data_IF_209941585915
#
_entry.id   IF_209941585915
#
_cell.length_a   1.000
_cell.length_b   1.000
_cell.length_c   1.000
_cell.angle_alpha   90.00
_cell.angle_beta   90.00
_cell.angle_gamma   90.00
#
_symmetry.space_group_name_H-M   'P 1'
#
loop_
_entity.id
_entity.type
_entity.pdbx_description
1 polymer ?
#
# COMPACT_ATOMS: atom_id res chain seq x y z
N UNK A 1 19.32 14.35 15.63
CA UNK A 1 17.51 13.56 16.78
C UNK A 1 16.59 14.78 16.10
N UNK A 2 16.92 16.08 16.65
CA UNK A 2 16.27 17.27 16.51
C UNK A 2 15.56 17.71 15.22
N UNK A 3 16.75 17.74 14.22
CA UNK A 3 16.43 17.96 12.96
C UNK A 3 15.13 17.34 12.40
N UNK A 4 15.60 15.71 12.20
CA UNK A 4 14.73 14.92 11.87
C UNK A 4 13.25 15.33 12.32
N UNK A 5 13.01 15.55 13.69
CA UNK A 5 11.32 15.81 13.93
C UNK A 5 11.12 16.93 13.52
N UNK A 6 11.67 17.96 13.58
CA UNK A 6 11.38 19.06 12.86
C UNK A 6 11.34 19.02 11.20
N UNK A 7 12.04 18.41 10.41
CA UNK A 7 11.59 17.76 8.85
C UNK A 7 10.01 17.02 8.79
N UNK A 8 10.54 16.28 9.66
CA UNK A 8 9.27 15.02 9.68
C UNK A 8 8.16 15.90 10.09
N UNK A 9 8.07 16.60 11.11
CA UNK A 9 6.33 17.37 11.67
C UNK A 9 6.12 18.67 10.36
N UNK A 10 7.17 18.67 9.79
CA UNK A 10 6.74 19.94 8.67
C UNK A 10 6.19 19.13 7.72
N UNK A 11 6.73 18.11 7.26
CA UNK A 11 5.94 17.62 6.03
C UNK A 11 4.65 16.48 6.00
N UNK A 12 4.66 16.16 7.75
CA UNK A 12 3.55 15.18 7.97
C UNK A 12 2.22 16.19 7.81
N UNK A 13 2.21 17.42 8.25
CA UNK A 13 1.25 19.25 8.43
C UNK A 13 1.28 19.58 6.74
N UNK A 14 1.95 19.21 5.94
CA UNK A 14 2.63 19.76 4.66
C UNK A 14 1.15 18.99 3.66
N UNK A 15 1.61 17.21 3.92
CA UNK A 15 0.60 16.18 3.71
C UNK A 15 -0.82 16.26 3.98
N UNK A 16 -0.79 16.54 5.36
CA UNK A 16 -2.59 16.37 5.94
C UNK A 16 -2.92 17.41 5.37
N UNK A 17 -3.02 18.75 5.07
CA UNK A 17 -3.01 19.76 4.55
C UNK A 17 -3.27 19.88 2.64
N UNK A 18 -3.22 18.75 2.08
CA UNK A 18 -3.40 18.77 0.87
C UNK A 18 -4.45 18.03 0.60
N UNK A 19 -5.12 18.78 -0.27
CA UNK A 19 -6.45 18.53 -0.86
C UNK A 19 -6.53 16.83 -1.33
N UNK A 20 -5.41 16.46 -1.67
CA UNK A 20 -4.71 14.94 -2.73
C UNK A 20 -4.74 14.26 -1.37
N UNK A 21 -4.63 14.27 -0.67
CA UNK A 21 -4.53 13.09 0.71
C UNK A 21 -6.22 13.28 1.29
N UNK A 22 -7.40 13.99 1.55
CA UNK A 22 -8.28 14.20 1.52
C UNK A 22 -8.87 13.15 0.89
N UNK A 23 -8.82 13.50 -0.50
CA UNK A 23 -9.60 12.86 -1.54
C UNK A 23 -9.38 11.47 -1.39
N UNK A 24 -8.20 10.97 -1.53
CA UNK A 24 -7.46 9.59 -1.31
C UNK A 24 -8.44 9.34 -0.10
N UNK A 25 -7.88 9.82 0.90
CA UNK A 25 -9.25 8.86 1.82
C UNK A 25 -10.60 8.78 1.93
N UNK A 26 -11.04 9.82 1.77
CA UNK A 26 -12.47 9.83 0.99
C UNK A 26 -12.70 8.92 -0.03
N UNK A 27 -11.92 8.45 -0.92
CA UNK A 27 -11.99 7.94 -2.15
C UNK A 27 -12.02 6.53 -1.30
N UNK A 28 -10.94 6.12 -0.41
CA UNK A 28 -11.01 4.29 0.24
C UNK A 28 -12.32 4.50 0.91
N UNK A 29 -12.72 5.88 1.72
CA UNK A 29 -14.10 5.33 2.37
C UNK A 29 -15.42 5.47 1.49
N UNK A 30 -15.57 5.78 1.14
CA UNK A 30 -16.69 5.85 0.20
C UNK A 30 -16.29 4.43 -0.75
N UNK A 31 -15.69 3.66 -1.46
CA UNK A 31 -15.15 2.15 -1.98
C UNK A 31 -15.55 1.44 -0.97
N UNK A 32 -14.67 1.56 0.45
CA UNK A 32 -15.08 0.66 1.21
C UNK A 32 -16.72 0.45 1.98
N UNK A 33 -17.22 1.71 1.91
CA UNK A 33 -18.76 1.85 2.15
C UNK A 33 -19.45 1.07 1.07
N UNK A 34 -19.34 1.64 -0.03
CA UNK A 34 -19.86 0.88 -1.29
C UNK A 34 -19.50 -0.67 -0.93
N UNK A 35 -18.40 -1.52 -0.90
CA UNK A 35 -18.66 -2.48 -0.85
C UNK A 35 -18.72 -3.51 0.07
N UNK A 36 -19.13 -2.87 1.16
CA UNK A 36 -19.64 -3.54 2.14
C UNK A 36 -21.49 -3.47 2.36
N UNK A 37 -22.16 -2.17 1.89
CA UNK A 37 -23.59 -2.21 1.40
C UNK A 37 -23.60 -2.85 0.03
N UNK A 38 -23.12 -2.80 -0.60
CA UNK A 38 -23.47 -3.83 -2.02
C UNK A 38 -23.46 -5.09 -1.80
N UNK A 39 -22.35 -5.57 -1.48
CA UNK A 39 -21.35 -6.79 -1.37
C UNK A 39 -22.02 -7.38 -0.34
N UNK A 40 -23.33 -7.21 0.36
CA UNK A 40 -23.85 -8.25 1.32
C UNK A 40 -22.53 -8.33 3.00
N UNK A 41 -21.92 -7.45 2.76
CA UNK A 41 -21.06 -7.61 4.38
C UNK A 41 -20.58 -8.98 4.29
N UNK A 42 -19.36 -9.43 5.79
CA UNK A 42 -18.96 -10.46 6.27
C UNK A 42 -17.69 -10.64 5.29
N UNK A 43 -17.80 -11.85 4.78
CA UNK A 43 -16.14 -12.32 4.63
C UNK A 43 -15.74 -11.79 3.36
N UNK A 44 -17.41 -11.68 2.10
CA UNK A 44 -17.25 -11.60 0.66
C UNK A 44 -17.00 -9.39 0.76
N UNK A 45 -17.63 -9.07 1.33
CA UNK A 45 -16.98 -7.80 1.74
C UNK A 45 -14.95 -7.15 1.69
N UNK A 46 -14.55 -8.54 2.93
CA UNK A 46 -13.12 -8.13 3.14
C UNK A 46 -12.48 -8.88 1.22
N UNK A 47 -12.78 -10.00 1.14
CA UNK A 47 -12.17 -10.42 0.18
C UNK A 47 -11.76 -9.20 -1.60
N UNK A 48 -13.48 -8.82 -1.37
CA UNK A 48 -13.67 -7.74 -2.46
C UNK A 48 -12.96 -6.47 -1.77
N UNK A 49 -12.53 -6.29 -1.12
CA UNK A 49 -12.20 -4.99 -0.24
C UNK A 49 -10.41 -5.16 -0.60
N UNK A 50 -9.84 -6.47 -0.02
CA UNK A 50 -8.71 -6.55 -0.64
C UNK A 50 -8.34 -6.64 -2.20
N UNK A 51 -9.15 -7.17 -2.98
CA UNK A 51 -8.67 -6.62 -4.26
C UNK A 51 -8.45 -5.38 -4.66
N UNK A 52 -9.39 -4.34 -3.83
CA UNK A 52 -9.33 -2.92 -3.80
C UNK A 52 -7.88 -2.26 -3.69
N UNK A 53 -7.63 -2.75 -2.50
CA UNK A 53 -6.44 -2.02 -1.76
C UNK A 53 -5.46 -2.48 -2.19
N UNK A 54 -5.12 -3.76 -2.78
CA UNK A 54 -4.15 -4.49 -3.15
C UNK A 54 -3.82 -4.24 -4.98
N UNK A 55 -4.77 -3.18 -5.15
CA UNK A 55 -4.54 -2.40 -6.34
C UNK A 55 -4.15 -0.82 -6.32
N UNK A 56 -5.20 -0.51 -5.48
CA UNK A 56 -5.27 1.02 -5.49
C UNK A 56 -4.47 1.35 -4.33
N UNK A 57 -4.09 0.62 -3.39
CA UNK A 57 -2.89 1.01 -2.67
C UNK A 57 -1.38 1.63 -2.55
N UNK A 58 -0.84 0.36 -3.63
CA UNK A 58 0.20 0.89 -4.45
C UNK A 58 0.37 1.77 -5.15
N UNK A 59 -0.89 1.77 -6.33
CA UNK A 59 -0.87 3.13 -7.32
C UNK A 59 -0.68 3.95 -6.63
N UNK A 60 -1.57 4.81 -5.91
CA UNK A 60 -1.80 6.05 -5.12
C UNK A 60 -0.51 6.01 -4.46
N UNK A 61 0.22 4.94 -3.27
CA UNK A 61 1.42 5.27 -3.12
C UNK A 61 2.60 5.83 -3.58
N UNK A 62 2.76 5.04 -4.64
CA UNK A 62 3.53 5.09 -5.66
C UNK A 62 3.29 6.49 -6.52
N UNK A 63 2.58 6.84 -6.96
CA UNK A 63 2.31 7.97 -8.23
C UNK A 63 2.59 9.71 -7.09
N UNK A 64 2.06 8.85 -5.85
CA UNK A 64 2.31 10.33 -5.07
C UNK A 64 3.34 10.38 -4.11
N UNK A 65 4.37 9.96 -3.35
CA UNK A 65 5.54 9.61 -3.62
C UNK A 65 6.24 10.13 -4.62
N UNK A 66 6.44 9.79 -5.67
CA UNK A 66 7.42 10.11 -6.54
C UNK A 66 6.82 11.84 -6.78
N UNK A 67 5.56 11.92 -7.06
CA UNK A 67 5.28 13.59 -7.38
C UNK A 67 5.74 14.28 -6.53
N UNK A 68 5.37 13.72 -4.94
CA UNK A 68 5.93 14.50 -4.05
C UNK A 68 7.59 14.88 -3.65
N UNK A 69 8.35 13.97 -4.09
CA UNK A 69 9.37 14.00 -4.11
C UNK A 69 10.14 15.02 -5.38
N UNK A 70 9.61 14.71 -6.46
CA UNK A 70 9.84 15.90 -7.44
C UNK A 70 9.72 17.11 -7.32
N UNK A 71 8.44 17.10 -6.46
CA UNK A 71 7.79 18.99 -6.01
C UNK A 71 8.96 19.56 -4.67
N UNK A 72 9.24 18.51 -4.05
CA UNK A 72 10.24 18.81 -3.10
C UNK A 72 11.71 19.28 -3.15
N UNK A 73 12.14 18.86 -4.63
CA UNK A 73 13.25 18.87 -4.90
C UNK A 73 14.24 19.94 -4.65
N UNK A 74 13.63 21.54 -5.10
CA UNK A 74 13.93 22.83 -4.54
C UNK A 74 14.30 23.08 -3.00
N UNK A 75 13.49 22.60 -2.41
CA UNK A 75 13.67 22.40 -0.80
C UNK A 75 14.16 21.29 -0.25
N UNK A 76 14.42 20.46 -0.76
CA UNK A 76 15.97 19.37 -0.58
C UNK A 76 17.43 20.03 -1.42
N UNK A 77 17.52 20.47 -2.11
CA UNK A 77 18.28 20.83 -2.27
C UNK A 77 18.37 22.40 -1.58
N UNK A 78 17.78 23.18 -1.33
CA UNK A 78 18.02 24.07 -0.63
C UNK A 78 18.75 23.84 0.72
N UNK A 79 18.10 22.54 1.24
CA UNK A 79 18.03 21.79 2.99
C UNK A 79 19.78 21.13 3.14
N UNK A 80 20.32 20.80 1.96
CA UNK A 80 21.75 20.63 1.60
C UNK A 80 22.28 21.32 1.36
N UNK A 81 22.33 22.17 1.06
CA UNK A 81 23.54 23.89 0.87
C UNK A 81 23.75 23.96 2.74
N UNK A 82 22.66 23.63 3.34
CA UNK A 82 22.51 23.76 5.03
C UNK A 82 23.40 22.84 6.10
N UNK A 83 24.30 22.43 7.01
CA UNK A 83 25.08 21.34 7.90
C UNK A 83 23.40 20.25 8.05
N UNK A 84 22.77 19.60 7.20
CA UNK A 84 21.99 18.91 7.43
C UNK A 84 22.39 17.83 7.20
N UNK A 85 22.60 16.52 7.98
CA UNK A 85 22.75 15.05 7.40
C UNK A 85 21.89 14.72 6.37
N UNK A 86 22.19 14.13 5.41
CA UNK A 86 21.88 13.23 4.44
C UNK A 86 20.52 12.35 4.83
N UNK A 87 20.79 11.45 5.66
CA UNK A 87 20.15 10.44 6.29
C UNK A 87 18.90 11.25 7.14
N UNK A 88 19.42 12.07 7.64
CA UNK A 88 18.18 12.59 8.62
C UNK A 88 17.25 13.33 7.53
N UNK A 89 17.49 14.24 6.54
CA UNK A 89 16.66 14.52 5.09
C UNK A 89 15.86 13.21 4.82
N UNK A 90 16.31 12.60 4.82
CA UNK A 90 15.62 11.22 3.80
C UNK A 90 14.57 10.82 5.05
N UNK A 91 14.84 10.23 5.97
CA UNK A 91 14.02 9.89 7.13
C UNK A 91 12.66 10.91 7.42
N UNK A 92 12.74 12.11 7.48
CA UNK A 92 12.19 12.96 7.82
C UNK A 92 11.98 13.17 6.46
N UNK A 93 11.50 13.16 5.12
CA UNK A 93 10.61 13.16 4.20
C UNK A 93 9.91 11.36 4.32
N UNK A 94 10.52 10.67 4.12
CA UNK A 94 10.15 9.17 3.97
C UNK A 94 8.38 9.38 5.05
N UNK A 95 9.23 9.44 6.10
CA UNK A 95 7.95 9.44 7.42
C UNK A 95 7.24 10.45 6.93
N UNK A 96 7.23 11.55 6.30
CA UNK A 96 6.58 12.43 6.28
C UNK A 96 5.25 12.44 5.47
N UNK A 97 5.53 11.16 4.76
CA UNK A 97 4.49 10.97 3.67
C UNK A 97 4.18 9.50 4.01
N UNK A 98 5.08 8.65 4.10
CA UNK A 98 4.52 7.26 4.01
C UNK A 98 3.32 6.83 5.19
N UNK A 99 3.71 7.81 7.02
CA UNK A 99 2.71 8.07 7.91
C UNK A 99 1.30 8.41 7.18
N UNK A 100 0.88 9.83 6.52
CA UNK A 100 -0.21 9.83 6.26
C UNK A 100 -0.68 9.16 5.62
N UNK A 101 0.24 8.18 4.34
CA UNK A 101 -0.44 7.54 3.54
C UNK A 101 -1.00 6.21 4.19
N UNK A 102 -0.18 5.91 5.23
CA UNK A 102 -0.80 4.35 5.87
C UNK A 102 -2.01 4.99 6.87
N UNK A 103 -1.85 6.38 7.37
CA UNK A 103 -3.40 6.66 8.54
C UNK A 103 -4.47 6.84 7.54
N UNK A 104 -4.15 7.34 6.42
CA UNK A 104 -5.91 7.44 5.00
C UNK A 104 -5.76 6.08 4.90
N UNK A 105 -5.03 4.76 4.65
CA UNK A 105 -5.70 3.57 4.47
C UNK A 105 -6.41 2.91 5.42
N UNK A 106 -5.94 3.21 6.69
CA UNK A 106 -6.21 2.98 8.25
C UNK A 106 -7.67 3.86 8.56
N UNK A 107 -7.74 5.03 8.36
CA UNK A 107 -9.43 5.72 8.41
C UNK A 107 -11.06 4.98 7.30
N UNK A 108 -9.63 5.32 5.79
CA UNK A 108 -10.17 4.88 4.71
C UNK A 108 -11.02 3.57 4.79
N UNK A 109 -10.07 2.55 4.99
CA UNK A 109 -10.68 1.19 5.18
C UNK A 109 -11.46 0.73 6.79
N UNK A 110 -10.51 1.22 7.74
CA UNK A 110 -11.12 1.14 8.98
C UNK A 110 -12.00 1.66 9.65
N UNK A 111 -12.37 2.67 9.02
CA UNK A 111 -13.66 3.59 9.93
C UNK A 111 -14.60 2.77 9.44
N UNK A 112 -15.72 2.52 8.18
CA UNK A 112 -16.76 2.11 7.89
C UNK A 112 -16.59 0.20 8.29
N UNK A 113 -15.68 -0.06 8.22
CA UNK A 113 -16.10 -1.72 9.47
C UNK A 113 -15.99 -1.35 10.65
N UNK A 114 -15.17 -0.37 11.76
CA UNK A 114 -16.14 -0.18 12.92
C UNK A 114 -17.24 -0.29 13.32
N UNK A 115 -18.06 0.73 11.98
CA UNK A 115 -19.32 0.71 11.78
C UNK A 115 -20.23 -0.68 11.68
N UNK A 116 -19.92 -1.50 10.77
CA UNK A 116 -20.51 -2.67 10.22
C UNK A 116 -19.82 -4.06 10.68
N UNK A 117 -18.57 -4.32 11.38
CA UNK A 117 -17.98 -5.28 11.88
C UNK A 117 -18.70 -5.89 12.84
N UNK A 118 -19.12 -7.62 12.33
CA UNK A 118 -19.23 -8.41 13.51
C UNK A 118 -17.78 -8.87 14.23
N UNK A 119 -18.07 -9.17 15.50
CA UNK A 119 -16.17 -10.15 16.06
C UNK A 119 -15.73 -10.81 15.44
N UNK A 120 -16.59 -11.91 14.35
CA UNK A 120 -15.90 -12.50 13.98
C UNK A 120 -15.11 -12.52 12.61
N UNK A 121 -15.12 -11.04 12.48
CA UNK A 121 -14.26 -10.16 11.37
C UNK A 121 -13.53 -9.83 11.24
N UNK A 122 -12.97 -9.27 12.75
CA UNK A 122 -11.82 -8.23 13.57
C UNK A 122 -10.70 -8.83 12.84
N UNK A 123 -10.57 -10.17 12.83
CA UNK A 123 -8.95 -11.00 12.69
C UNK A 123 -8.88 -10.48 11.07
N UNK A 124 -9.84 -10.52 10.13
CA UNK A 124 -9.45 -10.56 8.60
C UNK A 124 -9.23 -8.72 8.13
N UNK A 125 -9.83 -8.10 9.45
CA UNK A 125 -10.17 -6.81 8.36
C UNK A 125 -8.63 -6.32 9.29
N UNK A 126 -8.04 -6.82 10.39
CA UNK A 126 -7.31 -5.99 10.91
C UNK A 126 -5.79 -6.44 10.26
N UNK A 127 -5.73 -7.71 9.82
CA UNK A 127 -5.23 -8.37 8.15
C UNK A 127 -4.66 -7.35 7.35
N UNK A 128 -5.94 -7.00 6.59
CA UNK A 128 -6.33 -6.36 5.72
C UNK A 128 -5.52 -4.28 6.08
N UNK A 129 -5.92 -3.88 7.28
CA UNK A 129 -5.45 -3.09 7.41
C UNK A 129 -3.86 -2.41 7.72
N UNK A 130 -3.11 -4.06 8.22
CA UNK A 130 -1.60 -4.36 8.70
C UNK A 130 -1.17 -4.31 6.85
N UNK A 131 -1.80 -5.34 6.23
CA UNK A 131 -0.99 -5.58 5.06
C UNK A 131 -1.12 -4.24 3.87
N UNK A 132 -2.30 -3.10 4.34
CA UNK A 132 -2.79 -1.81 3.73
C UNK A 132 -1.43 -0.86 3.91
N UNK A 133 -1.46 -1.27 4.99
CA UNK A 133 -0.19 0.00 5.69
C UNK A 133 1.27 -0.58 5.38
N UNK A 134 1.53 -1.90 5.27
CA UNK A 134 2.99 -2.45 4.79
C UNK A 134 3.25 -2.20 2.90
N UNK A 135 2.02 -2.04 2.37
CA UNK A 135 1.81 -1.95 1.11
C UNK A 135 2.45 -0.22 0.97
N UNK A 136 1.80 0.60 1.53
CA UNK A 136 1.86 2.09 1.59
C UNK A 136 3.49 2.35 1.79
N UNK A 137 4.15 1.84 2.90
CA UNK A 137 5.54 1.59 3.27
C UNK A 137 6.10 1.29 2.25
N UNK A 138 5.72 0.06 1.51
CA UNK A 138 6.84 -0.61 0.59
C UNK A 138 6.94 0.23 -0.64
N UNK A 139 5.52 0.45 -1.01
CA UNK A 139 5.27 0.88 -2.43
C UNK A 139 5.65 2.74 -2.37
N UNK A 140 5.99 3.32 -1.58
CA UNK A 140 6.26 5.01 -1.15
C UNK A 140 7.70 4.52 -0.81
N UNK A 141 8.46 3.35 -0.74
CA UNK A 141 10.16 3.25 -0.53
C UNK A 141 10.52 2.68 -1.99
N UNK A 142 9.59 2.64 -2.73
CA UNK A 142 9.83 2.25 -4.64
C UNK A 142 9.69 3.49 -5.16
N UNK A 143 8.44 4.32 -4.97
CA UNK A 143 8.54 5.92 -5.44
C UNK A 143 9.67 6.51 -5.01
N UNK A 144 10.20 6.81 -4.00
CA UNK A 144 11.48 7.25 -3.59
C UNK A 144 12.78 6.75 -4.57
N UNK A 145 12.84 5.41 -4.73
CA UNK A 145 13.58 5.06 -5.92
C UNK A 145 13.81 5.71 -7.07
N UNK A 146 12.38 5.24 -7.88
CA UNK A 146 12.19 5.56 -9.00
C UNK A 146 12.40 7.43 -9.14
N UNK A 147 11.81 8.38 -8.26
CA UNK A 147 12.15 9.41 -8.30
C UNK A 147 13.42 10.03 -8.23
N UNK A 148 14.30 9.27 -7.49
CA UNK A 148 16.23 9.54 -7.18
C UNK A 148 16.79 9.11 -8.78
N UNK A 149 16.31 8.11 -9.13
CA UNK A 149 16.91 7.22 -10.54
C UNK A 149 16.84 8.04 -11.99
N UNK A 150 15.43 8.44 -12.00
CA UNK A 150 15.30 9.28 -13.10
C UNK A 150 14.82 10.87 -12.87
N UNK A 151 15.77 12.01 -13.31
CA UNK A 151 15.70 13.55 -12.91
C UNK A 151 14.35 14.08 -13.89
N UNK A 152 14.10 13.39 -14.67
CA UNK A 152 12.99 13.90 -15.37
C UNK A 152 11.10 13.65 -15.09
N UNK A 153 10.55 14.38 -14.49
CA UNK A 153 9.25 13.99 -14.02
C UNK A 153 8.27 13.31 -14.92
N UNK A 154 8.36 13.40 -16.08
CA UNK A 154 7.51 12.67 -16.78
C UNK A 154 8.25 11.37 -17.24
N UNK A 155 9.35 11.07 -17.45
CA UNK A 155 9.84 10.01 -17.47
C UNK A 155 9.87 9.14 -15.85
N UNK A 156 10.33 10.17 -14.58
CA UNK A 156 9.82 9.53 -13.54
C UNK A 156 8.62 8.75 -13.24
N UNK A 157 7.24 9.37 -13.99
CA UNK A 157 6.06 8.92 -13.60
C UNK A 157 5.55 7.90 -14.20
N UNK A 158 6.15 7.91 -15.80
CA UNK A 158 6.08 6.72 -16.60
C UNK A 158 6.50 5.33 -15.98
N UNK A 159 7.72 5.26 -15.66
CA UNK A 159 8.84 4.30 -14.65
C UNK A 159 7.66 3.53 -13.62
N UNK A 160 7.45 4.59 -12.81
CA UNK A 160 6.16 4.38 -11.62
C UNK A 160 5.19 3.96 -12.18
N UNK A 161 4.29 4.21 -12.99
CA UNK A 161 3.28 3.40 -13.68
C UNK A 161 3.92 1.96 -14.27
N UNK A 162 5.40 1.90 -14.63
CA UNK A 162 5.75 0.21 -15.34
C UNK A 162 5.26 -0.39 -14.25
N UNK A 163 6.16 0.66 -13.14
CA UNK A 163 6.53 -0.45 -12.00
C UNK A 163 5.49 -1.21 -11.63
N UNK A 164 4.49 0.21 -11.49
CA UNK A 164 2.86 -0.79 -10.51
C UNK A 164 2.27 -1.81 -11.33
N UNK A 165 2.65 -1.69 -13.13
CA UNK A 165 1.62 -2.46 -13.67
C UNK A 165 2.80 -3.89 -13.80
N UNK A 166 3.88 -3.69 -13.46
CA UNK A 166 5.01 -5.15 -13.49
C UNK A 166 4.40 -5.88 -12.11
N UNK A 167 4.68 -4.98 -10.83
CA UNK A 167 4.00 -5.97 -9.68
C UNK A 167 3.30 -6.09 -9.16
N UNK A 168 1.74 -5.27 -10.35
CA UNK A 168 0.66 -5.90 -9.90
C UNK A 168 0.17 -6.77 -10.88
N UNK A 169 0.35 -6.60 -11.71
CA UNK A 169 -0.71 -7.46 -13.00
C UNK A 169 0.04 -8.35 -14.22
N UNK A 170 1.23 -7.67 -14.37
CA UNK A 170 2.31 -8.99 -15.10
C UNK A 170 2.93 -9.82 -14.39
N UNK A 171 3.28 -9.64 -12.79
CA UNK A 171 3.56 -10.57 -12.25
C UNK A 171 2.77 -11.57 -11.99
N UNK A 172 1.63 -11.47 -11.43
CA UNK A 172 0.73 -12.32 -11.86
C UNK A 172 0.27 -13.08 -13.57
N UNK A 173 0.45 -12.45 -14.29
CA UNK A 173 -0.01 -13.37 -15.73
C UNK A 173 1.37 -13.95 -16.23
N UNK A 174 2.84 -13.54 -15.43
CA UNK A 174 3.59 -14.30 -15.67
C UNK A 174 4.03 -15.38 -15.06
N UNK A 175 3.42 -15.66 -13.69
CA UNK A 175 3.28 -16.73 -12.69
C UNK A 175 2.43 -17.62 -12.96
N UNK A 176 1.17 -17.52 -13.58
CA UNK A 176 0.10 -18.11 -14.52
C UNK A 176 0.43 -18.94 -15.48
N UNK A 177 1.48 -18.32 -16.48
CA UNK A 177 1.66 -18.75 -17.50
C UNK A 177 3.07 -19.83 -17.06
N UNK A 178 3.85 -19.48 -16.02
CA UNK A 178 4.94 -20.47 -15.32
C UNK A 178 4.28 -21.98 -15.09
N UNK A 179 3.27 -21.58 -14.49
CA UNK A 179 2.20 -22.48 -13.56
C UNK A 179 1.32 -23.89 -14.88
N UNK A 180 1.41 -22.90 -15.66
CA UNK A 180 0.10 -23.83 -16.90
C UNK A 180 1.48 -24.05 -17.64
N UNK A 181 2.49 -24.19 -17.93
CA UNK A 181 3.45 -24.69 -18.54
C UNK A 181 4.73 -25.85 -17.60
N UNK A 182 4.79 -25.99 -16.20
CA UNK A 182 5.10 -26.52 -16.04
C UNK A 182 4.07 -27.43 -15.09
N UNK A 183 2.90 -27.61 -15.08
CA UNK A 183 2.33 -28.65 -14.18
C UNK A 183 2.21 -29.45 -13.58
N UNK A 184 3.33 -30.51 -14.83
CA UNK A 184 3.45 -31.56 -14.45
C UNK A 184 4.57 -32.09 -13.62
N UNK A 185 5.44 -30.69 -13.29
CA UNK A 185 6.32 -31.09 -12.41
C UNK A 185 5.52 -30.23 -10.67
N UNK A 186 6.56 -30.37 -9.59
CA UNK A 186 6.28 -29.93 -8.17
C UNK A 186 6.40 -28.38 -8.37
N UNK A 187 5.72 -27.82 -7.81
CA UNK A 187 6.15 -26.22 -8.44
C UNK A 187 5.63 -25.56 -7.04
N UNK A 188 5.62 -26.34 -5.91
CA UNK A 188 4.97 -25.99 -4.40
C UNK A 188 6.05 -24.47 -3.95
N UNK A 189 7.40 -25.20 -3.75
CA UNK A 189 8.78 -24.59 -3.44
C UNK A 189 8.97 -23.81 -3.93
N UNK A 190 9.19 -23.53 -5.72
CA UNK A 190 9.83 -22.23 -6.62
C UNK A 190 8.84 -21.18 -6.19
N UNK A 191 7.21 -21.64 -6.33
CA UNK A 191 6.03 -20.60 -6.27
C UNK A 191 5.94 -20.05 -4.91
N UNK A 192 6.42 -20.66 -4.11
CA UNK A 192 6.54 -19.57 -2.68
C UNK A 192 7.42 -18.62 -3.08
N UNK A 193 8.61 -19.11 -3.16
CA UNK A 193 10.15 -18.48 -3.48
C UNK A 193 9.16 -17.10 -4.27
N UNK A 194 8.48 -17.08 -5.66
CA UNK A 194 8.52 -16.04 -6.50
C UNK A 194 7.41 -15.46 -5.53
N UNK A 195 6.53 -15.78 -5.45
CA UNK A 195 5.28 -14.81 -4.41
C UNK A 195 5.50 -14.25 -3.01
N UNK A 196 7.08 -15.02 -2.63
CA UNK A 196 7.79 -13.63 -1.47
C UNK A 196 8.41 -12.56 -2.20
N UNK A 197 8.53 -12.37 -3.42
CA UNK A 197 9.50 -11.56 -3.84
C UNK A 197 8.22 -10.13 -4.02
N UNK A 198 7.15 -10.69 -4.36
CA UNK A 198 5.69 -9.79 -4.88
C UNK A 198 5.30 -9.51 -3.27
N UNK A 199 5.32 -8.16 -2.65
CA UNK A 199 4.67 -7.39 -1.33
C UNK A 199 3.29 -7.32 -1.91
N UNK A 200 2.71 -7.77 -3.26
CA UNK A 200 1.14 -7.89 -3.80
C UNK A 200 0.67 -8.91 -3.04
N UNK A 201 1.32 -9.96 -3.51
CA UNK A 201 0.85 -11.78 -3.66
C UNK A 201 0.92 -11.72 -2.11
N UNK A 202 1.94 -11.91 -1.54
CA UNK A 202 2.24 -11.97 -0.16
C UNK A 202 0.76 -11.18 0.60
N UNK A 203 0.72 -10.42 0.28
CA UNK A 203 -0.51 -9.60 1.37
C UNK A 203 -1.68 -9.72 0.51
N UNK A 204 -1.89 -10.80 -0.04
CA UNK A 204 -3.05 -11.43 -0.93
C UNK A 204 -2.81 -12.73 0.29
N UNK A 205 -2.08 -13.54 -0.24
CA UNK A 205 -1.71 -14.86 0.39
C UNK A 205 -1.95 -15.13 1.80
N UNK A 206 -1.62 -13.95 2.32
CA UNK A 206 -1.64 -13.58 4.31
C UNK A 206 -3.61 -13.52 4.49
N UNK A 207 -4.03 -12.96 3.86
CA UNK A 207 -5.40 -12.26 3.73
C UNK A 207 -5.99 -13.77 3.58
N UNK A 208 -6.10 -14.40 2.29
CA UNK A 208 -6.70 -15.74 2.23
C UNK A 208 -6.42 -16.44 3.47
N UNK A 209 -5.34 -17.10 3.83
CA UNK A 209 -5.05 -18.02 4.80
C UNK A 209 -6.12 -17.68 6.26
N UNK A 210 -5.95 -15.96 6.49
CA UNK A 210 -6.79 -15.78 7.73
C UNK A 210 -8.20 -15.94 7.28
N UNK A 211 -8.42 -15.61 6.51
CA UNK A 211 -10.47 -16.04 6.03
C UNK A 211 -10.51 -16.79 6.00
N UNK A 212 -9.87 -18.33 5.49
CA UNK A 212 -10.24 -19.63 5.55
C UNK A 212 -9.95 -20.14 7.20
N UNK A 213 -8.81 -19.70 7.80
CA UNK A 213 -9.13 -20.21 9.05
C UNK A 213 -10.14 -19.28 9.97
N UNK A 214 -11.19 -18.44 9.74
CA UNK A 214 -12.47 -17.54 10.43
C UNK A 214 -13.60 -18.05 10.12
N UNK A 215 -13.11 -18.65 8.53
CA UNK A 215 -14.32 -19.36 7.97
C UNK A 215 -14.19 -20.97 8.55
N UNK A 216 -13.37 -21.77 8.50
CA UNK A 216 -12.99 -22.98 9.85
C UNK A 216 -13.38 -22.34 10.98
N UNK A 217 -13.19 -21.59 11.84
CA UNK A 217 -13.15 -21.23 13.33
C UNK A 217 -14.47 -20.70 13.31
N UNK A 218 -15.69 -20.82 12.37
CA UNK A 218 -17.22 -20.35 12.36
C UNK A 218 -18.00 -21.55 12.20
N UNK A 219 -17.37 -22.40 11.70
CA UNK A 219 -17.83 -23.78 11.51
C UNK A 219 -17.93 -24.42 12.51
N UNK A 220 -17.03 -24.32 13.69
CA UNK A 220 -17.07 -25.51 14.69
C UNK A 220 -17.64 -25.03 16.13
N UNK A 221 -18.08 -23.25 15.96
CA UNK A 221 -19.41 -23.52 17.13
C UNK A 221 -20.79 -23.62 16.97
N UNK A 222 -21.23 -24.03 16.62
CA UNK A 222 -22.52 -24.94 16.38
C UNK A 222 -22.39 -26.63 17.16
#
# INVERSE_FOLDING_TARGET
>A
MKTIHKVLKYELRNVLRGRSLVVYTICLLLLTEGVIRLGGGGTRAVLSLMNVVLILVPLVSLLFGTMYLYAAREFIELLLAQPVDRRSLFVGLFGGLALPLSAAVLIGVGFPFLWHSTPSLAGPVGVLLVTGVLLSIVFTALAFLVALVFADRAKGLGAAIMLWLVVTVLYDGVLLAVVATFRDYPLENPLLVLTLFNPVDLGRVLLLLTVDIAALMGYTGA
#
